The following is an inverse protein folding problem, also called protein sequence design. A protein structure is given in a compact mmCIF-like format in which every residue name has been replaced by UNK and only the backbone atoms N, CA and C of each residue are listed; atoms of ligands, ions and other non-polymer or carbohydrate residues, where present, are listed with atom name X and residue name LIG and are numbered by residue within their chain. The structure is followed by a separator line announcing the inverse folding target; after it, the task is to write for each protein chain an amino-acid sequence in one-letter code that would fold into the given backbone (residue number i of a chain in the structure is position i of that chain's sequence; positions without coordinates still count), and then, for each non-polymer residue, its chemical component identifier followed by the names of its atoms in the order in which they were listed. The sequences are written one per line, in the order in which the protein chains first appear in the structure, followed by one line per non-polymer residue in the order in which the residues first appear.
data_IF_245546609980
#
_entry.id   IF_245546609980
#
_cell.length_a   1.000
_cell.length_b   1.000
_cell.length_c   1.000
_cell.angle_alpha   90.00
_cell.angle_beta   90.00
_cell.angle_gamma   90.00
#
_symmetry.space_group_name_H-M   'P 1'
#
loop_
_entity.id
_entity.type
_entity.pdbx_description
1 polymer ?
#
# COMPACT_ATOMS: atom_id res chain seq x y z
N UNK A 1 20.29 36.44 -4.43
CA UNK A 1 20.10 34.97 -5.78
C UNK A 1 19.54 33.99 -4.59
N UNK A 2 18.46 32.92 -4.76
CA UNK A 2 18.44 32.17 -4.16
C UNK A 2 19.35 31.02 -4.63
N UNK A 3 20.00 30.09 -3.98
CA UNK A 3 21.14 28.84 -4.15
C UNK A 3 19.74 28.00 -5.17
N UNK A 4 20.62 26.73 -5.63
CA UNK A 4 19.85 26.07 -6.33
C UNK A 4 18.71 24.90 -5.16
N UNK A 5 19.09 24.90 -4.28
CA UNK A 5 18.55 24.44 -2.85
C UNK A 5 17.19 24.99 -2.86
N UNK A 6 17.20 26.46 -2.56
CA UNK A 6 15.88 27.16 -2.39
C UNK A 6 14.92 27.15 -3.92
N UNK A 7 15.48 27.40 -5.04
CA UNK A 7 14.70 26.54 -6.26
C UNK A 7 13.95 25.00 -6.06
N UNK A 8 14.47 24.44 -5.15
CA UNK A 8 14.00 22.56 -5.34
C UNK A 8 12.94 22.73 -4.01
N UNK A 9 12.91 23.58 -3.10
CA UNK A 9 12.19 23.61 -2.20
C UNK A 9 11.35 25.15 -2.46
N UNK A 10 10.54 25.33 -2.78
CA UNK A 10 9.87 26.34 -2.74
C UNK A 10 9.32 26.77 -1.42
N UNK A 11 9.87 27.64 -0.77
CA UNK A 11 9.77 28.34 0.96
C UNK A 11 8.25 28.72 1.36
N UNK A 12 7.24 27.90 0.30
CA UNK A 12 6.06 28.46 1.04
C UNK A 12 5.85 27.00 1.51
N UNK A 13 6.52 25.77 1.83
CA UNK A 13 5.92 25.21 3.04
C UNK A 13 5.62 25.29 4.10
N UNK A 14 4.59 25.64 4.13
CA UNK A 14 4.42 25.98 5.92
C UNK A 14 4.08 25.02 7.15
N UNK A 15 5.22 24.45 7.29
CA UNK A 15 5.85 23.70 8.59
C UNK A 15 5.21 22.51 8.89
N UNK A 16 4.98 21.59 7.78
CA UNK A 16 4.36 20.20 8.35
C UNK A 16 5.62 19.59 8.69
N UNK A 17 6.56 19.64 10.04
CA UNK A 17 7.64 18.98 10.96
C UNK A 17 7.05 17.79 10.78
N UNK A 18 7.36 16.78 9.53
CA UNK A 18 7.26 15.43 9.60
C UNK A 18 8.44 14.95 10.72
N UNK A 19 7.85 13.76 11.60
CA UNK A 19 8.70 13.38 12.42
C UNK A 19 9.76 11.80 11.90
N UNK A 20 10.79 12.21 11.35
CA UNK A 20 11.26 11.66 10.23
C UNK A 20 11.65 10.39 10.91
N UNK A 21 12.34 10.30 12.13
CA UNK A 21 12.24 9.60 13.34
C UNK A 21 11.04 8.26 13.63
N UNK A 22 10.03 9.09 13.45
CA UNK A 22 9.11 8.64 13.61
C UNK A 22 8.27 7.38 12.21
N UNK A 23 8.98 8.28 10.79
CA UNK A 23 8.36 7.70 9.85
C UNK A 23 9.47 6.64 9.39
N UNK A 24 10.84 6.78 10.03
CA UNK A 24 12.00 5.53 10.30
C UNK A 24 11.44 4.71 10.89
N UNK A 25 10.54 4.60 11.80
CA UNK A 25 10.12 3.33 12.93
C UNK A 25 9.31 3.25 12.24
N UNK A 26 8.22 3.73 11.61
CA UNK A 26 6.78 2.92 11.29
C UNK A 26 7.31 2.23 9.61
N UNK A 27 8.26 2.38 9.05
CA UNK A 27 8.86 1.85 7.92
C UNK A 27 9.86 0.32 8.81
N UNK A 28 10.62 0.64 9.66
CA UNK A 28 11.17 -0.25 10.46
C UNK A 28 10.29 -1.53 10.89
N UNK A 29 8.80 -0.91 11.13
CA UNK A 29 7.83 -1.87 11.68
C UNK A 29 7.42 -2.45 10.56
N UNK A 30 7.06 -1.75 9.38
CA UNK A 30 6.57 -2.96 8.28
C UNK A 30 7.76 -3.86 7.98
N UNK A 31 8.84 -3.83 7.98
CA UNK A 31 9.54 -5.14 7.60
C UNK A 31 9.92 -5.71 8.80
N UNK A 32 9.30 -5.76 10.05
CA UNK A 32 9.14 -7.06 10.87
C UNK A 32 8.06 -7.81 10.38
N UNK A 33 6.62 -7.05 10.25
CA UNK A 33 5.14 -7.50 9.63
C UNK A 33 5.22 -8.17 8.30
N UNK A 34 6.27 -7.70 7.16
CA UNK A 34 5.99 -8.33 5.86
C UNK A 34 7.63 -8.75 5.75
N UNK A 35 7.78 -9.14 4.11
CA UNK A 35 9.17 -9.62 3.69
C UNK A 35 9.37 -8.39 3.23
N UNK A 36 11.02 -8.38 3.26
CA UNK A 36 11.50 -7.06 2.91
C UNK A 36 11.30 -7.00 1.47
N UNK A 37 11.26 -8.12 0.61
CA UNK A 37 10.77 -8.17 -0.73
C UNK A 37 9.65 -7.08 -1.46
N UNK A 38 8.49 -7.23 -0.15
CA UNK A 38 7.67 -6.45 -0.41
C UNK A 38 7.73 -5.00 -0.24
N UNK A 39 9.18 -3.99 -0.44
CA UNK A 39 8.97 -2.36 -0.02
C UNK A 39 9.72 -1.83 -0.71
N UNK A 40 9.70 -2.69 -2.15
CA UNK A 40 9.56 -2.32 -4.11
C UNK A 40 7.88 -1.73 -3.39
N UNK A 41 8.07 -0.56 -3.74
CA UNK A 41 7.07 0.68 -4.48
C UNK A 41 5.87 0.08 -4.63
N UNK A 42 5.93 -1.03 -5.43
CA UNK A 42 4.64 -1.29 -6.16
C UNK A 42 4.03 -2.83 -5.32
N UNK A 43 4.53 -3.18 -4.50
CA UNK A 43 4.28 -4.42 -3.64
C UNK A 43 3.24 -3.70 -2.76
N UNK A 44 4.14 -2.88 -1.89
CA UNK A 44 3.37 -1.91 -0.95
C UNK A 44 2.05 -1.11 -1.39
N UNK A 45 2.37 -0.57 -2.65
CA UNK A 45 0.62 0.24 -3.21
C UNK A 45 -0.04 -0.53 -3.30
N UNK A 46 -0.07 -2.01 -3.42
CA UNK A 46 -1.11 -3.15 -3.87
C UNK A 46 -1.48 -3.32 -2.82
N UNK A 47 -0.81 -3.43 -1.78
CA UNK A 47 -1.27 -3.87 -0.24
C UNK A 47 -2.35 -2.61 0.09
N UNK A 48 -1.54 -1.44 0.26
CA UNK A 48 -2.52 -0.43 0.33
C UNK A 48 -3.66 -0.24 -0.29
N UNK A 49 -3.54 -0.11 -1.74
CA UNK A 49 -4.88 0.06 -1.89
C UNK A 49 -6.11 -1.58 -1.84
N UNK A 50 -5.73 -2.31 -1.59
CA UNK A 50 -6.46 -3.60 -1.29
C UNK A 50 -7.41 -2.75 -0.01
N UNK A 51 -6.29 -2.89 0.59
CA UNK A 51 -6.84 -2.46 2.35
C UNK A 51 -7.54 -0.95 1.79
N UNK A 52 -7.72 -0.31 1.32
CA UNK A 52 -8.23 0.73 0.75
C UNK A 52 -9.97 0.43 0.48
N UNK A 53 -9.94 -0.59 -0.37
CA UNK A 53 -10.69 -1.28 -1.04
C UNK A 53 -12.07 -2.11 0.19
N UNK A 54 -10.58 -2.28 0.87
CA UNK A 54 -11.30 -3.40 1.93
C UNK A 54 -12.20 -2.59 2.45
N UNK A 55 -12.32 -1.99 3.72
CA UNK A 55 -12.37 -0.50 4.32
C UNK A 55 -13.57 0.12 3.59
N UNK A 56 -13.87 0.42 2.35
CA UNK A 56 -14.76 0.84 1.45
C UNK A 56 -16.00 0.21 0.85
N UNK A 57 -15.96 -1.39 1.43
CA UNK A 57 -16.36 -2.05 0.96
C UNK A 57 -16.59 -1.98 -0.81
N UNK A 58 -15.44 -1.49 -1.07
CA UNK A 58 -15.44 -1.89 -2.64
C UNK A 58 -14.81 -2.61 -3.51
N UNK A 59 -15.37 -3.39 -4.51
CA UNK A 59 -14.60 -4.64 -5.08
C UNK A 59 -13.42 -3.95 -5.91
N UNK A 60 -11.98 -4.64 -5.75
CA UNK A 60 -11.34 -4.32 -6.80
C UNK A 60 -10.29 -5.87 -7.34
N UNK A 61 -10.23 -5.67 -8.75
CA UNK A 61 -9.83 -7.06 -9.76
C UNK A 61 -8.12 -6.18 -10.06
N UNK A 62 -7.54 -7.21 -10.68
CA UNK A 62 -5.97 -7.28 -11.02
C UNK A 62 -6.08 -6.23 -12.57
N UNK A 63 -7.14 -5.63 -12.76
CA UNK A 63 -7.29 -4.72 -14.28
C UNK A 63 -6.81 -3.67 -13.53
N UNK A 64 -8.01 -3.20 -12.10
CA UNK A 64 -7.92 -2.17 -11.70
C UNK A 64 -7.27 -1.66 -11.01
N UNK A 65 -6.01 -2.86 -10.16
CA UNK A 65 -5.30 -2.61 -9.59
C UNK A 65 -3.75 -1.84 -10.80
N UNK A 66 -3.86 -2.85 -12.40
CA UNK A 66 -3.06 -2.21 -12.87
C UNK A 66 -2.91 -0.86 -13.46
N UNK A 67 -4.35 -0.33 -13.42
CA UNK A 67 -5.16 1.17 -14.02
C UNK A 67 -4.49 2.13 -12.92
N UNK A 68 -4.89 1.51 -11.25
CA UNK A 68 -4.48 2.59 -10.51
C UNK A 68 -2.94 2.37 -10.24
N UNK A 69 -2.20 1.75 -10.81
CA UNK A 69 -0.51 1.69 -10.63
C UNK A 69 -0.27 1.99 -11.61
N UNK A 70 -0.45 2.50 -12.99
CA UNK A 70 -0.08 2.69 -14.00
C UNK A 70 1.19 1.53 -14.80
N UNK A 71 0.50 0.55 -14.66
CA UNK A 71 1.91 -0.88 -14.69
C UNK A 71 0.71 -1.75 -15.78
N UNK A 72 1.64 -2.41 -16.16
CA UNK A 72 0.94 -3.82 -17.23
C UNK A 72 0.11 -4.66 -16.18
N UNK A 73 -1.02 -5.31 -16.52
CA UNK A 73 -2.00 -6.17 -15.61
C UNK A 73 -0.76 -7.56 -15.19
N UNK A 74 0.05 -7.85 -16.34
CA UNK A 74 1.13 -8.74 -15.77
C UNK A 74 2.11 -8.78 -14.99
N UNK A 75 2.68 -7.62 -14.71
CA UNK A 75 3.02 -7.45 -13.23
C UNK A 75 2.53 -7.76 -12.14
N UNK A 76 1.21 -6.36 -12.09
CA UNK A 76 0.24 -6.91 -10.94
C UNK A 76 0.34 -8.41 -10.71
N UNK A 77 -0.35 -9.55 -11.74
CA UNK A 77 -0.31 -10.88 -11.71
C UNK A 77 0.83 -11.43 -10.63
N UNK A 78 1.83 -10.96 -11.28
CA UNK A 78 3.49 -11.04 -10.85
C UNK A 78 3.38 -10.88 -9.16
N UNK A 79 3.26 -9.76 -8.71
CA UNK A 79 3.06 -9.32 -7.75
C UNK A 79 2.04 -10.06 -6.68
N UNK A 80 0.79 -10.07 -7.48
CA UNK A 80 -0.01 -10.66 -6.37
C UNK A 80 0.52 -12.31 -6.55
N UNK A 81 0.63 -13.35 -7.13
CA UNK A 81 1.39 -14.32 -7.01
C UNK A 81 1.63 -14.60 -6.26
N UNK A 82 3.24 -13.42 -6.17
CA UNK A 82 3.75 -14.08 -5.16
C UNK A 82 3.46 -12.94 -3.49
N UNK A 83 2.38 -11.81 -3.24
CA UNK A 83 1.83 -11.82 -2.16
C UNK A 83 1.19 -13.08 -1.57
N UNK A 84 0.21 -13.75 -2.63
CA UNK A 84 -0.75 -14.78 -1.93
C UNK A 84 0.39 -16.25 -1.52
N UNK A 85 1.34 -16.43 -2.32
CA UNK A 85 2.48 -17.53 -1.72
C UNK A 85 2.34 -17.37 -0.47
N UNK A 86 2.40 -15.90 0.23
CA UNK A 86 3.05 -15.62 1.51
C UNK A 86 2.38 -15.18 2.21
N UNK A 87 0.57 -15.87 1.88
CA UNK A 87 -0.71 -15.66 2.58
C UNK A 87 -0.89 -13.81 2.72
N UNK A 88 -0.68 -13.48 2.28
CA UNK A 88 -0.98 -11.81 2.26
C UNK A 88 -2.60 -11.55 1.76
N UNK A 89 -2.79 -11.72 0.64
CA UNK A 89 -4.01 -11.53 -0.59
C UNK A 89 -4.22 -13.04 -1.18
N UNK A 90 -5.66 -12.76 -0.74
CA UNK A 90 -6.67 -13.57 -1.67
C UNK A 90 -7.56 -13.28 -2.72
N UNK A 91 -8.19 -14.33 -3.37
CA UNK A 91 -9.26 -13.73 -4.07
C UNK A 91 -10.81 -14.16 -3.35
N UNK A 92 -12.15 -13.92 -3.69
CA UNK A 92 -13.03 -13.44 -3.19
C UNK A 92 -14.05 -13.22 -4.59
N UNK A 93 -15.48 -13.76 -4.01
CA UNK A 93 -16.06 -13.34 -5.22
C UNK A 93 -15.57 -14.23 -6.40
N UNK A 94 -15.59 -15.97 -6.61
CA UNK A 94 -15.13 -16.60 -7.69
C UNK A 94 -16.06 -16.67 -8.93
N UNK A 95 -15.57 -16.13 -9.83
CA UNK A 95 -16.42 -15.91 -11.17
C UNK A 95 -16.61 -17.34 -11.82
N UNK A 96 -15.67 -18.37 -11.04
CA UNK A 96 -16.44 -19.87 -11.60
C UNK A 96 -16.12 -20.54 -10.76
N UNK A 97 -17.23 -21.69 -10.16
CA UNK A 97 -17.61 -22.24 -8.71
C UNK A 97 -16.42 -23.05 -8.09
N UNK A 98 -14.74 -23.18 -8.66
CA UNK A 98 -14.07 -24.01 -8.38
C UNK A 98 -12.76 -23.90 -9.07
N UNK A 99 -12.37 -22.76 -9.72
CA UNK A 99 -11.19 -21.98 -9.86
C UNK A 99 -10.55 -20.81 -9.44
N UNK A 100 -10.11 -20.32 -8.11
CA UNK A 100 -8.86 -19.11 -7.81
C UNK A 100 -8.31 -18.76 -9.05
N UNK A 101 -8.97 -17.76 -9.56
CA UNK A 101 -8.14 -16.78 -10.56
C UNK A 101 -7.97 -15.70 -10.15
N UNK A 102 -6.33 -15.25 -10.09
CA UNK A 102 -6.49 -13.84 -9.66
C UNK A 102 -6.65 -12.67 -10.67
N UNK A 103 -6.91 -13.37 -11.85
CA UNK A 103 -6.85 -12.74 -13.37
C UNK A 103 -8.28 -12.03 -13.26
N UNK A 104 -9.34 -12.83 -13.06
CA UNK A 104 -10.51 -12.36 -12.79
C UNK A 104 -11.21 -12.18 -11.43
N UNK A 105 -10.72 -13.01 -10.85
CA UNK A 105 -11.52 -12.50 -9.50
C UNK A 105 -11.33 -11.34 -8.71
N UNK A 106 -12.33 -11.14 -7.75
CA UNK A 106 -11.75 -9.82 -6.70
C UNK A 106 -10.88 -10.39 -5.72
N UNK A 107 -10.34 -9.63 -5.16
CA UNK A 107 -9.24 -9.41 -4.64
C UNK A 107 -9.65 -8.60 -3.26
N UNK A 108 -8.95 -9.61 -2.51
CA UNK A 108 -8.91 -8.17 -0.43
C UNK A 108 -7.18 -9.30 0.02
N UNK A 109 -7.02 -9.10 0.96
CA UNK A 109 -5.92 -8.75 1.73
C UNK A 109 -6.16 -10.48 2.70
N UNK A 110 -5.95 -10.97 3.20
CA UNK A 110 -5.96 -12.42 4.06
C UNK A 110 -6.38 -11.59 5.76
N UNK A 111 -6.78 -12.20 6.31
CA UNK A 111 -6.70 -11.64 7.64
C UNK A 111 -5.50 -10.87 8.12
N UNK A 112 -4.56 -11.75 8.23
CA UNK A 112 -3.36 -11.34 8.33
C UNK A 112 -2.80 -10.42 7.51
N UNK A 113 -2.95 -10.14 6.09
CA UNK A 113 -2.93 -8.84 5.65
C UNK A 113 -3.43 -8.08 6.13
N UNK A 114 -4.64 -7.67 5.97
CA UNK A 114 -5.38 -6.88 6.77
C UNK A 114 -5.01 -6.49 7.92
N UNK A 115 -5.21 -7.08 9.06
CA UNK A 115 -4.12 -6.31 10.45
C UNK A 115 -2.85 -6.11 10.06
N UNK A 116 -2.05 -6.66 9.33
CA UNK A 116 -0.67 -5.99 9.24
C UNK A 116 -0.57 -5.05 8.73
N UNK A 117 -1.41 -4.32 7.79
CA UNK A 117 -1.78 -3.07 6.73
C UNK A 117 -2.47 -2.43 7.66
N UNK A 118 -3.37 -2.90 8.27
CA UNK A 118 -3.96 -1.43 9.56
C UNK A 118 -3.10 -1.41 10.42
N UNK A 119 -2.28 -1.90 10.98
CA UNK A 119 -0.69 -1.58 12.18
C UNK A 119 -0.07 0.03 12.07
N UNK A 120 0.45 -0.45 10.33
CA UNK A 120 0.93 0.44 9.68
C UNK A 120 0.14 1.58 8.80
N UNK A 121 -0.63 2.27 8.84
CA UNK A 121 -1.54 3.21 8.17
C UNK A 121 -2.05 3.42 9.60
N UNK A 122 -2.23 2.83 10.56
CA UNK A 122 -2.21 3.32 11.69
C UNK A 122 -1.51 4.49 12.62
N UNK A 123 -0.09 3.66 11.73
CA UNK A 123 1.26 4.75 12.62
C UNK A 123 1.34 5.75 12.46
N UNK A 124 1.39 5.21 10.52
CA UNK A 124 1.72 6.34 9.93
C UNK A 124 0.67 7.49 10.09
N UNK A 125 -0.93 7.65 10.44
CA UNK A 125 -1.93 8.68 10.50
C UNK A 125 -1.68 9.19 11.94
N UNK A 126 -0.96 8.60 12.77
CA UNK A 126 -0.77 9.05 14.18
C UNK A 126 0.49 10.15 13.98
N UNK A 127 1.64 9.84 13.08
CA UNK A 127 2.83 10.86 12.94
C UNK A 127 2.38 11.99 11.96
N UNK A 128 0.89 11.53 11.33
CA UNK A 128 0.66 12.83 10.21
C UNK A 128 -0.62 13.66 11.56
N UNK A 129 -0.97 12.94 12.25
CA UNK A 129 -2.28 13.46 13.06
C UNK A 129 -1.62 14.71 14.13
N UNK A 130 -0.40 14.22 14.74
CA UNK A 130 0.34 15.12 15.48
C UNK A 130 1.12 15.76 15.04
N UNK A 131 1.05 16.20 13.60
CA UNK A 131 1.08 17.74 13.32
C UNK A 131 -0.37 18.62 13.54
N UNK A 132 0.64 20.03 14.19
CA UNK A 132 -0.21 21.08 13.91
C UNK A 132 -1.19 21.49 13.21
N UNK A 133 -2.58 21.22 13.34
CA UNK A 133 -3.68 21.71 12.10
C UNK A 133 -2.86 23.16 11.66
N UNK A 134 -2.70 23.53 10.54
CA UNK A 134 -2.98 24.61 10.03
C UNK A 134 -3.97 25.15 9.81
#
# INVERSE_FOLDING_TARGET
MLSEIERIFPTNCSNVKVDIAAMAAARKKRSELFNEQYFTNKFWDIILLLYSHEINELPIDSAEIANHLEIDQSSVLRYLTALENDDIVCAYDLAEDDCFDLARDKLSLTRSGFENAGIIVQQVRKILTSMPNV
#
